data_IF_495228047949
#
_entry.id   IF_495228047949
#
_cell.length_a   1.000
_cell.length_b   1.000
_cell.length_c   1.000
_cell.angle_alpha   90.00
_cell.angle_beta   90.00
_cell.angle_gamma   90.00
#
_symmetry.space_group_name_H-M   'P 1'
#
loop_
_entity.id
_entity.type
_entity.pdbx_description
1 polymer ?
#
# COMPACT_ATOMS: atom_id res chain seq x y z
N UNK A 1 -21.17 -11.84 -26.16
CA UNK A 1 -20.01 -11.90 -26.18
C UNK A 1 -19.15 -12.35 -24.98
N UNK A 2 -18.37 -13.49 -24.90
CA UNK A 2 -17.52 -13.77 -23.26
C UNK A 2 -16.26 -12.88 -23.52
N UNK A 3 -16.55 -12.02 -22.01
CA UNK A 3 -15.82 -11.55 -21.32
C UNK A 3 -13.74 -12.52 -20.68
N UNK A 4 -13.18 -12.32 -21.31
CA UNK A 4 -11.91 -13.05 -21.89
C UNK A 4 -11.03 -12.50 -20.81
N UNK A 5 -10.80 -11.04 -20.72
CA UNK A 5 -10.16 -10.56 -20.12
C UNK A 5 -10.31 -10.40 -18.63
N UNK A 6 -10.95 -10.44 -18.20
CA UNK A 6 -11.45 -10.68 -16.62
C UNK A 6 -11.20 -11.48 -15.72
N UNK A 7 -10.58 -11.52 -14.62
CA UNK A 7 -10.53 -12.41 -13.91
C UNK A 7 -11.20 -12.07 -12.44
N UNK A 8 -11.85 -13.29 -11.49
CA UNK A 8 -12.73 -12.49 -9.99
C UNK A 8 -11.75 -13.96 -9.08
N UNK A 9 -11.06 -13.24 -8.31
CA UNK A 9 -10.89 -14.01 -7.09
C UNK A 9 -10.98 -13.49 -6.00
N UNK A 10 -11.27 -14.31 -4.45
CA UNK A 10 -11.39 -13.62 -3.23
C UNK A 10 -10.12 -14.41 -2.75
N UNK A 11 -9.20 -13.66 -2.11
CA UNK A 11 -7.67 -14.46 -1.60
C UNK A 11 -7.23 -12.88 -0.69
N UNK A 12 -6.59 -13.19 0.59
CA UNK A 12 -5.88 -12.50 1.51
C UNK A 12 -5.25 -11.86 0.57
N UNK A 13 -4.65 -10.15 0.79
CA UNK A 13 -3.83 -9.42 -0.02
C UNK A 13 -2.48 -10.08 0.57
N UNK A 14 -2.14 -10.57 2.12
CA UNK A 14 -0.61 -11.23 2.41
C UNK A 14 -0.69 -12.27 1.78
N UNK A 15 -1.18 -12.99 1.12
CA UNK A 15 -1.09 -13.70 -0.16
C UNK A 15 -0.81 -13.88 -1.46
N UNK A 16 -0.91 -12.57 -2.04
CA UNK A 16 -1.11 -11.97 -3.13
C UNK A 16 0.30 -12.23 -4.37
N UNK A 17 1.55 -13.05 -3.57
CA UNK A 17 2.61 -13.31 -4.38
C UNK A 17 2.09 -15.38 -4.60
N UNK A 18 1.18 -15.75 -3.89
CA UNK A 18 1.09 -16.44 -4.92
C UNK A 18 -0.01 -17.04 -5.76
N UNK A 19 -0.77 -15.79 -6.14
CA UNK A 19 -1.62 -15.40 -7.41
C UNK A 19 -0.85 -14.99 -8.60
N UNK A 20 0.03 -13.67 -8.21
CA UNK A 20 0.30 -12.99 -9.12
C UNK A 20 2.50 -13.03 -8.97
N UNK A 21 2.71 -13.84 -9.95
CA UNK A 21 4.22 -14.09 -10.05
C UNK A 21 4.80 -13.17 -10.81
N UNK A 22 6.23 -12.97 -10.71
CA UNK A 22 7.23 -12.30 -11.36
C UNK A 22 7.17 -12.69 -12.75
N UNK A 23 6.12 -13.50 -13.85
CA UNK A 23 5.83 -13.26 -14.55
C UNK A 23 4.56 -12.27 -15.39
N UNK A 24 3.74 -11.97 -14.23
CA UNK A 24 2.74 -11.16 -14.31
C UNK A 24 3.25 -9.41 -14.21
N UNK A 25 2.61 -8.93 -14.70
CA UNK A 25 2.78 -7.57 -15.12
C UNK A 25 1.72 -6.78 -14.83
N UNK A 26 1.90 -5.80 -13.49
CA UNK A 26 0.77 -5.12 -12.31
C UNK A 26 1.39 -4.07 -13.13
N UNK A 27 0.34 -2.89 -13.95
CA UNK A 27 0.80 -1.76 -14.68
C UNK A 27 -0.02 -0.68 -13.58
N UNK A 28 -1.12 -1.36 -13.01
CA UNK A 28 -2.04 -0.18 -12.39
C UNK A 28 -3.22 -0.97 -11.18
N UNK A 29 -3.32 -0.29 -9.93
CA UNK A 29 -3.71 -0.73 -8.87
C UNK A 29 -5.06 -0.07 -8.56
N UNK A 30 -6.22 -0.96 -8.32
CA UNK A 30 -7.17 0.27 -7.77
C UNK A 30 -7.53 -0.22 -6.51
N UNK A 31 -7.43 0.47 -5.40
CA UNK A 31 -7.76 0.50 -3.99
C UNK A 31 -8.74 0.91 -3.61
N UNK A 32 -10.32 0.32 -3.59
CA UNK A 32 -11.24 1.15 -3.33
C UNK A 32 -12.07 1.05 -2.04
N UNK A 33 -12.23 1.42 -1.36
CA UNK A 33 -12.92 1.93 -0.08
C UNK A 33 -12.44 0.46 0.55
N UNK A 34 -11.41 -0.05 0.84
CA UNK A 34 -10.94 -1.21 1.76
C UNK A 34 -11.32 -1.14 3.17
N UNK A 35 -11.34 -1.90 4.23
CA UNK A 35 -11.47 -1.92 5.32
C UNK A 35 -10.43 -1.21 5.84
N UNK A 36 -10.75 -0.34 6.91
CA UNK A 36 -9.97 0.97 7.58
C UNK A 36 -9.09 0.19 8.50
N UNK A 37 -9.74 -0.63 9.05
CA UNK A 37 -8.75 -1.42 10.66
C UNK A 37 -8.84 0.04 12.06
N UNK A 38 -9.55 0.68 11.71
CA UNK A 38 -9.46 1.65 12.53
C UNK A 38 -9.65 1.75 14.26
N UNK A 39 -9.89 0.26 14.65
CA UNK A 39 -10.19 -0.03 16.13
C UNK A 39 -9.42 0.50 17.27
N UNK A 40 -8.05 -0.60 16.30
CA UNK A 40 -6.49 -1.26 17.21
C UNK A 40 -5.51 -0.20 16.31
N UNK A 41 -4.36 0.51 16.80
CA UNK A 41 -3.27 0.83 15.94
C UNK A 41 -2.53 -0.52 15.84
N UNK A 42 -2.44 -1.66 16.45
CA UNK A 42 -1.69 -2.78 16.44
C UNK A 42 -2.25 -3.69 14.67
N UNK A 43 -3.79 -3.09 14.54
CA UNK A 43 -4.48 -3.99 13.34
C UNK A 43 -4.00 -2.81 12.21
N UNK A 44 -3.75 -2.00 12.01
CA UNK A 44 -2.82 -1.01 10.58
C UNK A 44 -2.42 -1.64 9.72
N UNK A 45 -1.08 -2.60 10.40
CA UNK A 45 -0.35 -3.13 9.41
C UNK A 45 -1.09 -4.42 8.67
N UNK A 46 -2.98 -4.89 8.24
CA UNK A 46 -3.17 -5.40 7.78
C UNK A 46 -4.55 -4.44 6.70
N UNK A 47 -4.27 -2.88 7.13
CA UNK A 47 -4.69 -1.69 5.50
C UNK A 47 -3.70 -2.15 4.68
N UNK A 48 -4.92 -2.08 3.37
CA UNK A 48 -4.21 -2.60 2.36
C UNK A 48 -3.68 -1.29 1.52
N UNK A 49 -3.10 -0.46 2.20
CA UNK A 49 -2.50 0.88 1.65
C UNK A 49 -1.37 0.91 3.02
N UNK A 50 -1.22 0.03 4.19
CA UNK A 50 0.30 -0.22 4.70
C UNK A 50 1.33 -0.16 4.34
N UNK A 51 2.51 0.38 4.50
CA UNK A 51 3.79 0.13 3.78
C UNK A 51 4.09 -1.62 3.25
N UNK A 52 3.75 -2.40 4.42
CA UNK A 52 3.98 -3.63 4.07
C UNK A 52 3.23 -4.43 3.40
N UNK A 53 2.06 -3.71 3.09
CA UNK A 53 1.29 -4.08 1.47
C UNK A 53 1.67 -4.05 0.23
N UNK A 54 2.02 -2.34 0.29
CA UNK A 54 2.77 -1.25 -0.99
C UNK A 54 3.92 -2.22 -1.24
N UNK A 55 5.13 -2.36 0.13
CA UNK A 55 6.09 -3.06 -0.96
C UNK A 55 6.02 -4.60 -1.17
N UNK A 56 4.85 -5.32 -0.98
CA UNK A 56 4.33 -6.50 -1.91
C UNK A 56 4.26 -6.12 -3.53
N UNK A 57 3.56 -4.87 -3.39
CA UNK A 57 2.91 -4.79 -4.96
C UNK A 57 3.93 -3.86 -5.53
N UNK A 58 4.46 -3.21 -5.24
CA UNK A 58 6.12 -2.33 -5.48
C UNK A 58 6.93 -3.81 -6.32
N UNK A 59 7.20 -4.73 -5.95
CA UNK A 59 7.75 -5.78 -6.42
C UNK A 59 6.92 -6.56 -7.63
N UNK A 60 5.97 -6.12 -7.83
CA UNK A 60 4.82 -6.42 -9.07
C UNK A 60 4.71 -5.60 -10.21
N UNK A 61 5.47 -4.29 -10.07
CA UNK A 61 4.83 -2.90 -10.46
C UNK A 61 6.24 -2.73 -11.54
N UNK A 62 6.28 -2.52 -12.79
CA UNK A 62 7.29 -1.81 -13.11
C UNK A 62 7.31 -0.36 -12.63
N UNK A 63 8.72 0.79 -12.51
CA UNK A 63 8.96 1.82 -12.06
C UNK A 63 8.00 2.45 -12.92
N UNK A 64 7.31 3.54 -12.69
CA UNK A 64 6.53 4.52 -13.40
C UNK A 64 4.43 4.11 -13.36
N UNK A 65 4.46 2.63 -12.62
CA UNK A 65 3.29 2.05 -12.60
C UNK A 65 2.68 2.94 -11.25
N UNK A 66 1.05 3.24 -11.48
CA UNK A 66 0.18 3.96 -10.57
C UNK A 66 -0.89 2.68 -10.05
N UNK A 67 -0.86 3.49 -8.64
CA UNK A 67 -2.09 3.15 -7.70
C UNK A 67 -3.22 4.09 -7.20
N UNK A 68 -4.41 3.78 -7.84
CA UNK A 68 -5.31 4.56 -7.50
C UNK A 68 -6.15 4.34 -6.06
N UNK A 69 -6.17 5.74 -5.18
CA UNK A 69 -6.89 4.86 -3.65
C UNK A 69 -7.99 5.47 -3.88
N UNK A 70 -9.13 5.20 -3.24
CA UNK A 70 -10.63 5.87 -2.83
C UNK A 70 -10.72 5.63 -1.45
N UNK A 71 -10.98 5.97 -0.85
CA UNK A 71 -11.67 6.07 0.73
C UNK A 71 -12.67 6.79 1.34
N UNK A 72 -13.58 6.31 2.05
CA UNK A 72 -14.46 7.28 2.66
C UNK A 72 -14.09 7.78 4.55
N UNK A 73 -13.11 6.85 4.72
CA UNK A 73 -12.30 7.10 5.92
C UNK A 73 -11.40 7.97 5.92
N UNK A 74 -11.19 8.82 7.06
CA UNK A 74 -10.50 10.16 7.22
C UNK A 74 -8.91 9.56 7.62
N UNK A 75 -9.23 8.87 8.45
CA UNK A 75 -7.95 8.65 9.46
C UNK A 75 -6.99 7.66 8.35
N UNK A 76 -7.84 6.40 8.06
CA UNK A 76 -6.93 5.92 6.91
C UNK A 76 -6.85 6.49 5.50
N UNK A 77 -6.98 7.65 5.16
CA UNK A 77 -6.54 8.30 4.59
C UNK A 77 -5.31 9.55 4.59
N UNK A 78 -5.34 9.81 5.37
CA UNK A 78 -4.27 10.89 6.02
C UNK A 78 -3.08 9.70 6.58
N UNK A 79 -3.16 8.68 7.29
CA UNK A 79 -2.34 7.79 7.21
C UNK A 79 -1.23 7.41 5.82
N UNK A 80 -2.14 7.34 5.42
CA UNK A 80 -2.24 6.54 3.94
C UNK A 80 -0.96 7.49 3.05
N UNK A 81 -1.20 8.99 3.11
CA UNK A 81 -0.39 10.34 2.88
C UNK A 81 0.64 10.11 2.96
N UNK A 82 1.46 9.54 4.62
CA UNK A 82 2.19 9.07 4.50
C UNK A 82 3.02 7.33 4.27
N UNK A 83 2.11 6.62 4.26
CA UNK A 83 2.58 5.43 3.85
C UNK A 83 2.79 5.36 2.29
N UNK A 84 2.50 5.62 1.30
CA UNK A 84 2.44 5.76 0.05
C UNK A 84 4.09 6.76 0.04
N UNK A 85 4.53 7.37 0.50
CA UNK A 85 6.05 7.97 0.17
C UNK A 85 6.82 6.92 1.13
N UNK A 86 6.39 6.59 1.93
CA UNK A 86 7.25 5.77 3.19
C UNK A 86 7.85 4.11 2.06
N UNK A 87 6.60 3.86 1.37
CA UNK A 87 7.04 2.69 0.46
C UNK A 87 7.60 2.96 -1.16
N UNK A 88 8.49 4.33 -0.93
CA UNK A 88 8.69 4.62 -2.72
C UNK A 88 7.51 4.98 -3.55
N UNK A 89 6.61 5.42 -3.13
CA UNK A 89 5.31 6.05 -4.05
C UNK A 89 5.52 7.18 -4.01
N UNK A 90 5.51 8.03 -5.69
CA UNK A 90 5.15 9.34 -5.23
C UNK A 90 3.66 9.69 -5.40
N UNK A 91 2.78 10.82 -4.55
CA UNK A 91 1.47 10.92 -4.58
C UNK A 91 1.62 12.39 -5.33
N UNK A 92 1.26 11.78 -6.73
CA UNK A 92 0.97 12.88 -8.10
C UNK A 92 -0.37 13.83 -7.87
N UNK A 93 -0.98 12.90 -7.32
CA UNK A 93 -2.63 14.05 -6.71
C UNK A 93 -3.08 13.42 -5.87
N UNK A 94 -4.38 14.38 -5.52
CA UNK A 94 -4.90 14.21 -4.32
C UNK A 94 -5.81 15.14 -4.12
N UNK A 95 -7.08 14.69 -3.52
CA UNK A 95 -8.02 15.17 -2.90
C UNK A 95 -8.98 14.67 -1.76
N UNK A 96 -9.22 15.92 -0.81
CA UNK A 96 -10.21 15.11 -0.13
C UNK A 96 -11.75 15.45 -0.72
N UNK A 97 -12.02 15.97 -1.59
CA UNK A 97 -12.87 15.60 -1.94
C UNK A 97 -13.51 15.72 -3.38
N UNK A 98 -13.58 14.37 -3.84
CA UNK A 98 -13.49 13.58 -5.56
C UNK A 98 -14.43 14.54 -5.92
N UNK A 99 -15.88 14.59 -5.31
CA UNK A 99 -17.14 14.81 -6.80
C UNK A 99 -16.84 16.39 -6.40
N UNK A 100 -16.27 16.83 -6.05
CA UNK A 100 -16.37 18.87 -5.59
C UNK A 100 -16.14 19.09 -7.37
N UNK A 101 -14.78 18.33 -7.72
CA UNK A 101 -14.09 18.34 -8.98
C UNK A 101 -13.26 17.70 -9.47
N UNK A 102 -14.64 16.44 -9.86
CA UNK A 102 -14.58 15.05 -10.13
C UNK A 102 -13.76 15.16 -11.28
N UNK A 103 -12.51 14.19 -11.83
CA UNK A 103 -11.73 13.98 -12.74
C UNK A 103 -12.57 13.18 -13.58
N UNK A 104 -12.66 13.50 -15.15
CA UNK A 104 -13.00 12.98 -16.02
C UNK A 104 -12.45 11.47 -15.88
N UNK A 105 -11.53 11.07 -15.78
CA UNK A 105 -11.07 9.78 -15.51
C UNK A 105 -11.84 8.68 -14.64
N UNK A 106 -12.34 9.33 -13.42
CA UNK A 106 -12.98 8.87 -12.23
C UNK A 106 -14.29 7.95 -12.90
N UNK A 107 -14.32 6.68 -12.67
CA UNK A 107 -15.71 5.78 -12.81
C UNK A 107 -15.91 5.94 -10.90
N UNK A 108 -17.32 5.90 -11.20
CA UNK A 108 -17.80 6.13 -9.88
C UNK A 108 -18.09 4.23 -9.58
N UNK A 109 -17.69 4.09 -8.23
CA UNK A 109 -18.04 2.58 -7.79
C UNK A 109 -19.98 2.84 -6.65
N UNK A 110 -20.18 1.76 -6.84
CA UNK A 110 -21.74 1.55 -6.23
C UNK A 110 -21.64 2.22 -4.61
N UNK A 111 -20.33 1.56 -3.96
CA UNK A 111 -20.00 2.50 -2.61
C UNK A 111 -19.82 3.77 -2.84
N UNK A 112 -18.98 4.49 -3.99
CA UNK A 112 -18.93 5.75 -4.02
C UNK A 112 -20.59 6.37 -4.26
N UNK A 113 -21.07 5.73 -4.96
CA UNK A 113 -22.58 6.60 -5.09
C UNK A 113 -23.35 6.34 -3.84
N UNK A 114 -23.34 5.28 -2.81
CA UNK A 114 -23.82 5.68 -1.58
C UNK A 114 -23.24 6.17 -0.59
N UNK A 115 -22.12 6.68 -0.52
CA UNK A 115 -21.20 7.79 0.34
C UNK A 115 -21.55 9.09 -0.04
N UNK A 116 -22.06 9.23 -1.46
CA UNK A 116 -22.11 10.32 -1.96
C UNK A 116 -23.76 11.06 -1.78
N UNK A 117 -24.68 10.36 -1.46
CA UNK A 117 -25.90 10.44 -1.56
C UNK A 117 -26.15 11.02 0.34
N UNK A 118 -24.88 10.26 1.33
CA UNK A 118 -25.12 10.77 2.41
C UNK A 118 -24.57 11.27 2.55
N UNK A 119 -24.17 12.53 1.51
CA UNK A 119 -23.15 13.83 1.86
C UNK A 119 -21.36 13.30 2.09
N UNK A 120 -21.12 12.05 2.33
CA UNK A 120 -20.01 11.77 2.87
C UNK A 120 -19.06 11.94 1.74
N UNK A 121 -17.76 13.20 1.50
CA UNK A 121 -16.85 12.93 1.04
C UNK A 121 -15.92 11.75 0.74
N UNK A 122 -15.91 12.01 -0.55
CA UNK A 122 -14.94 10.51 -0.87
C UNK A 122 -13.36 11.08 -0.82
N UNK A 123 -12.46 10.43 -0.48
CA UNK A 123 -11.10 10.86 -0.21
C UNK A 123 -10.00 10.47 -1.58
N UNK A 124 -9.28 10.80 -2.24
CA UNK A 124 -8.66 9.93 -3.36
C UNK A 124 -7.51 10.58 -3.81
N UNK A 125 -6.39 9.51 -3.47
CA UNK A 125 -5.08 9.77 -4.48
C UNK A 125 -4.65 8.79 -5.46
N UNK A 126 -3.60 9.22 -6.50
CA UNK A 126 -2.68 8.83 -7.32
C UNK A 126 -1.39 8.88 -6.86
N UNK A 127 -0.62 7.59 -6.81
CA UNK A 127 0.45 7.61 -6.28
C UNK A 127 1.18 6.37 -7.09
N UNK A 128 2.57 7.01 -8.26
CA UNK A 128 3.53 6.21 -8.62
C UNK A 128 5.16 5.79 -8.25
N UNK A 129 5.25 4.36 -8.54
CA UNK A 129 6.25 3.85 -8.09
C UNK A 129 7.35 4.72 -8.76
N UNK A 130 8.24 5.02 -7.55
CA UNK A 130 9.23 5.45 -8.04
C UNK A 130 10.40 4.68 -8.07
N UNK A 131 11.97 5.16 -8.09
CA UNK A 131 12.90 4.31 -7.92
C UNK A 131 13.23 3.50 -6.31
N UNK A 132 13.62 2.18 -6.35
CA UNK A 132 14.00 1.48 -5.33
C UNK A 132 14.51 2.23 -3.76
N UNK A 133 15.67 3.18 -4.26
CA UNK A 133 16.03 4.27 -3.21
C UNK A 133 15.26 5.19 -2.26
N UNK A 134 14.04 5.31 -2.79
CA UNK A 134 12.90 6.21 -2.09
C UNK A 134 12.64 5.51 -1.23
N UNK A 135 12.63 4.04 -1.07
CA UNK A 135 11.78 3.50 0.00
C UNK A 135 12.58 3.48 1.25
N UNK A 136 11.92 3.95 2.49
CA UNK A 136 12.65 4.84 3.37
C UNK A 136 11.55 3.93 4.77
N UNK A 137 10.58 3.10 4.40
CA UNK A 137 10.37 2.02 5.67
C UNK A 137 10.78 1.38 5.86
N UNK A 138 11.11 0.77 6.95
CA UNK A 138 11.76 -0.57 7.36
C UNK A 138 10.95 -1.67 8.26
N UNK A 139 10.95 -2.50 7.72
CA UNK A 139 10.27 -3.81 8.83
C UNK A 139 10.37 -3.55 10.38
N UNK A 140 9.25 -3.34 11.31
CA UNK A 140 9.88 -3.37 12.44
C UNK A 140 10.95 -3.84 13.36
N UNK A 141 10.54 -5.63 13.01
CA UNK A 141 11.36 -6.59 13.15
C UNK A 141 13.02 -6.48 12.27
N UNK A 142 12.93 -6.19 11.51
CA UNK A 142 14.26 -5.48 10.48
C UNK A 142 15.18 -4.60 11.34
N UNK A 143 14.45 -3.98 11.56
CA UNK A 143 14.89 -2.45 12.51
C UNK A 143 15.62 -2.49 13.95
N UNK A 144 14.41 -3.37 14.85
CA UNK A 144 15.01 -3.58 15.91
C UNK A 144 16.51 -4.59 15.45
N UNK A 145 16.73 -5.51 14.52
CA UNK A 145 17.86 -6.29 14.64
C UNK A 145 18.79 -5.78 14.05
N UNK A 146 19.13 -4.34 13.30
CA UNK A 146 20.04 -3.44 13.28
C UNK A 146 20.37 -2.29 14.26
N UNK A 147 19.52 -3.10 14.87
CA UNK A 147 19.74 -1.44 16.57
C UNK A 147 20.18 -2.47 17.83
N UNK A 148 20.24 -4.05 17.53
CA UNK A 148 21.24 -4.52 18.39
C UNK A 148 22.38 -4.69 18.41
N UNK A 149 23.22 -4.08 19.73
CA UNK A 149 24.45 -4.42 19.29
C UNK A 149 25.28 -5.74 19.02
N UNK A 150 25.76 -5.36 17.95
CA UNK A 150 26.99 -6.68 17.23
C UNK A 150 27.66 -7.44 18.90
N UNK A 151 26.89 -8.88 19.65
CA UNK A 151 28.25 -8.90 20.17
C UNK A 151 29.40 -9.38 19.87
N UNK A 152 30.30 -8.29 20.96
CA UNK A 152 31.12 -8.55 20.80
C UNK A 152 32.11 -9.62 20.60
N UNK A 153 32.18 -10.51 19.60
CA UNK A 153 33.08 -11.88 19.58
C UNK A 153 34.20 -11.93 20.71
N UNK A 154 34.01 -12.64 21.79
CA UNK A 154 34.90 -12.79 22.74
C UNK A 154 36.26 -13.35 21.89
N UNK A 155 37.46 -12.81 21.77
CA UNK A 155 38.14 -13.36 21.90
C UNK A 155 38.74 -14.54 22.22
N UNK A 156 38.63 -16.21 22.06
CA UNK A 156 38.39 -17.18 22.52
C UNK A 156 39.88 -17.49 22.89
N UNK A 157 40.13 -17.85 24.29
CA UNK A 157 41.27 -17.75 25.01
C UNK A 157 42.64 -18.35 24.81
N UNK A 158 43.44 -17.76 24.43
CA UNK A 158 44.49 -18.20 24.72
C UNK A 158 44.81 -19.23 25.28
N UNK A 159 44.59 -20.67 24.72
CA UNK A 159 45.52 -21.96 25.99
C UNK A 159 46.93 -21.57 26.25
N UNK A 160 47.24 -21.19 27.58
CA UNK A 160 48.70 -21.53 27.51
C UNK A 160 48.85 -22.60 27.94
N UNK A 161 49.93 -23.32 27.67
CA UNK A 161 50.53 -24.56 28.59
C UNK A 161 50.95 -24.50 29.81
#
# INVERSE_FOLDING_TARGET
RPIDNVKIMSTDIERIKGVITAEDTVSRIYINFCNPWSKNAGSNKHRLTHPRQLLQYRALMPEGSEIYFKTDDDDLFRDSLGYFPAAGFEITWQTFDLHKNEPDWNLRTEHEGMFSEQGIPIKALIARKGPDSSVTWVEPKELARRLEPEEEADPAGEVQE
#
